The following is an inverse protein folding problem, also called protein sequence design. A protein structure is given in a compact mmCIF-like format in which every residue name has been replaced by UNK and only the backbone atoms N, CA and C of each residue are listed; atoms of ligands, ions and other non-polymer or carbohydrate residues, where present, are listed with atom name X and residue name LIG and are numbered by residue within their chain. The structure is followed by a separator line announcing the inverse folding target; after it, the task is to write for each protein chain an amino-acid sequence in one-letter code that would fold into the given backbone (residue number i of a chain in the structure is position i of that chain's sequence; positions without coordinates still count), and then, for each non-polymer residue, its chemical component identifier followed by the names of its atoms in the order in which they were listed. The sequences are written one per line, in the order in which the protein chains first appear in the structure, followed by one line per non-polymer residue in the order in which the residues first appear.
data_IF_963342961650
#
_entry.id   IF_963342961650
#
_cell.length_a   1.000
_cell.length_b   1.000
_cell.length_c   1.000
_cell.angle_alpha   90.00
_cell.angle_beta   90.00
_cell.angle_gamma   90.00
#
_symmetry.space_group_name_H-M   'P 1'
#
loop_
_entity.id
_entity.type
_entity.pdbx_description
1 polymer ?
#
# COMPACT_ATOMS: atom_id res chain seq x y z
N UNK A 1 -3.91 0.91 -17.15
CA UNK A 1 -2.64 0.64 -15.84
C UNK A 1 -3.48 0.40 -14.84
N UNK A 2 -2.42 -1.08 -14.49
CA UNK A 2 -2.88 -1.01 -12.85
C UNK A 2 -2.18 -0.47 -12.01
N UNK A 3 -2.35 -0.12 -10.64
CA UNK A 3 -2.05 0.24 -9.58
C UNK A 3 -2.20 -0.90 -8.83
N UNK A 4 -0.64 -0.90 -7.65
CA UNK A 4 -1.26 -2.39 -6.72
C UNK A 4 -0.76 -1.82 -5.43
N UNK A 5 -1.15 -1.92 -4.24
CA UNK A 5 -1.32 -1.62 -3.06
C UNK A 5 -0.35 -2.32 -2.42
N UNK A 6 0.93 -2.58 -2.03
CA UNK A 6 1.77 -3.12 -1.61
C UNK A 6 1.97 -3.11 0.25
N UNK A 7 1.58 -3.83 0.69
CA UNK A 7 1.54 -3.73 2.81
C UNK A 7 2.89 -4.43 2.58
N UNK A 8 3.01 -3.72 3.96
CA UNK A 8 4.49 -4.25 4.60
C UNK A 8 4.20 -4.30 6.05
N UNK A 9 4.33 -5.83 6.15
CA UNK A 9 4.58 -6.16 7.66
C UNK A 9 6.23 -5.77 8.45
N UNK A 10 6.09 -6.16 9.68
CA UNK A 10 7.55 -6.13 10.02
C UNK A 10 8.61 -7.38 9.65
N UNK A 11 8.28 -7.94 9.03
CA UNK A 11 8.78 -9.35 8.24
C UNK A 11 8.97 -9.33 7.21
N UNK A 12 7.90 -8.35 6.28
CA UNK A 12 8.55 -8.23 4.92
C UNK A 12 7.02 -7.79 3.94
N UNK A 13 6.68 -7.79 2.87
CA UNK A 13 5.37 -7.96 2.23
C UNK A 13 4.33 -9.10 2.42
N UNK A 14 3.43 -8.22 3.09
CA UNK A 14 2.06 -9.02 3.95
C UNK A 14 0.73 -9.38 3.08
N UNK A 15 0.82 -8.34 1.74
CA UNK A 15 -0.44 -8.52 1.04
C UNK A 15 -0.23 -7.21 -0.18
N UNK A 16 -0.61 -7.99 -1.35
CA UNK A 16 -0.41 -7.04 -2.36
C UNK A 16 -2.14 -7.16 -3.29
N UNK A 17 -2.44 -6.08 -3.27
CA UNK A 17 -3.96 -5.75 -3.51
C UNK A 17 -3.77 -4.97 -5.39
N UNK A 18 -4.33 -5.10 -5.96
CA UNK A 18 -4.31 -4.43 -7.57
C UNK A 18 -5.46 -3.84 -7.60
N UNK A 19 -5.29 -2.60 -8.40
CA UNK A 19 -6.83 -1.71 -8.11
C UNK A 19 -6.66 -0.91 -10.10
N UNK A 20 -8.09 -0.92 -10.32
CA UNK A 20 -7.53 -0.34 -11.84
C UNK A 20 -7.07 1.09 -11.73
N UNK A 21 -7.21 2.12 -10.49
CA UNK A 21 -6.99 3.54 -10.79
C UNK A 21 -6.17 3.88 -9.79
N UNK A 22 -4.82 4.52 -9.83
CA UNK A 22 -4.27 5.33 -8.71
C UNK A 22 -4.99 5.74 -7.36
N UNK A 23 -6.04 6.48 -8.09
CA UNK A 23 -7.30 6.79 -6.67
C UNK A 23 -7.66 6.03 -5.96
N UNK A 24 -8.14 4.85 -6.59
CA UNK A 24 -8.92 3.94 -5.87
C UNK A 24 -7.71 3.59 -5.26
N UNK A 25 -6.55 2.69 -5.42
CA UNK A 25 -4.93 2.36 -4.80
C UNK A 25 -4.98 3.32 -3.56
N UNK A 26 -4.54 4.60 -3.68
CA UNK A 26 -4.33 5.44 -2.58
C UNK A 26 -5.60 5.75 -1.43
N UNK A 27 -6.82 5.50 -2.02
CA UNK A 27 -7.42 5.80 -1.02
C UNK A 27 -7.88 4.29 -0.52
N UNK A 28 -7.88 3.36 -0.73
CA UNK A 28 -7.63 2.11 -0.22
C UNK A 28 -6.46 2.03 0.78
N UNK A 29 -5.12 2.38 0.19
CA UNK A 29 -3.96 2.46 0.98
C UNK A 29 -4.10 3.44 2.29
N UNK A 30 -4.61 4.89 1.89
CA UNK A 30 -4.78 6.00 3.44
C UNK A 30 -6.19 5.06 4.34
N UNK A 31 -7.09 5.07 3.82
CA UNK A 31 -8.16 4.33 4.70
C UNK A 31 -8.13 2.95 5.37
N UNK A 32 -7.70 2.08 4.99
CA UNK A 32 -7.19 0.58 5.59
C UNK A 32 -5.81 0.63 6.43
N UNK A 33 -4.91 2.11 6.20
CA UNK A 33 -4.14 2.07 6.65
C UNK A 33 -4.19 2.13 8.44
N UNK A 34 -4.84 3.25 8.64
CA UNK A 34 -5.16 3.66 10.11
C UNK A 34 -6.28 2.21 10.95
N UNK A 35 -6.80 1.42 9.92
CA UNK A 35 -7.20 0.74 10.33
C UNK A 35 -6.52 -0.91 10.41
N UNK A 36 -5.58 -0.52 10.20
CA UNK A 36 -4.56 -1.93 9.73
C UNK A 36 -4.19 -2.13 11.50
N UNK A 37 -4.37 -4.12 11.40
CA UNK A 37 -4.03 -5.04 12.66
C UNK A 37 -2.75 -5.17 12.85
N UNK A 38 -2.56 -4.51 13.98
CA UNK A 38 -0.77 -4.63 14.75
C UNK A 38 -0.01 -5.58 13.94
N UNK A 39 1.07 -5.11 13.33
CA UNK A 39 1.85 -5.42 12.33
C UNK A 39 2.31 -5.20 10.79
N UNK A 40 1.43 -4.23 10.65
CA UNK A 40 2.00 -3.25 9.30
C UNK A 40 2.20 -2.17 9.76
N UNK A 41 3.55 -2.15 9.13
CA UNK A 41 4.39 -1.33 9.57
C UNK A 41 4.73 -0.44 8.02
N UNK A 42 4.60 -0.36 6.99
CA UNK A 42 4.15 0.85 5.71
C UNK A 42 3.40 -0.32 4.89
N UNK A 43 2.91 0.90 4.29
CA UNK A 43 2.04 1.07 2.49
C UNK A 43 2.90 1.62 1.16
N UNK A 44 2.51 0.83 0.72
CA UNK A 44 3.29 1.31 -0.92
C UNK A 44 1.85 1.63 -1.95
N UNK A 45 1.76 2.28 -2.80
CA UNK A 45 0.55 2.00 -4.27
C UNK A 45 2.40 2.12 -5.18
N UNK A 46 2.30 0.90 -5.85
CA UNK A 46 3.04 1.13 -7.23
C UNK A 46 2.38 1.06 -8.12
N UNK A 47 3.06 1.79 -9.49
CA UNK A 47 2.71 1.22 -11.00
C UNK A 47 2.59 -0.19 -11.13
N UNK A 48 2.08 -0.55 -12.65
CA UNK A 48 2.56 -1.83 -13.45
C UNK A 48 4.03 -1.79 -13.89
N UNK A 49 4.47 -0.33 -14.12
CA UNK A 49 6.26 -0.01 -14.56
C UNK A 49 6.95 0.14 -13.20
N UNK A 50 6.66 -0.42 -12.14
CA UNK A 50 7.60 -0.80 -10.85
C UNK A 50 7.68 0.80 -10.07
N UNK A 51 6.81 1.88 -10.50
CA UNK A 51 7.46 3.20 -10.25
C UNK A 51 6.48 3.16 -8.58
N UNK A 52 6.84 3.48 -7.91
CA UNK A 52 5.98 4.29 -6.30
C UNK A 52 5.39 5.47 -6.59
N UNK A 53 3.89 5.57 -6.50
CA UNK A 53 4.04 6.83 -6.35
C UNK A 53 3.23 7.48 -4.87
N UNK A 54 2.94 6.17 -3.92
CA UNK A 54 2.37 6.73 -2.85
C UNK A 54 3.46 5.34 -1.55
N UNK A 55 4.62 6.14 -1.05
CA UNK A 55 4.79 5.54 0.12
C UNK A 55 4.51 6.15 1.27
N UNK A 56 3.67 5.47 2.51
CA UNK A 56 3.11 5.78 3.37
C UNK A 56 3.99 4.54 4.50
N UNK A 57 4.85 4.87 5.89
CA UNK A 57 5.61 4.19 6.73
C UNK A 57 5.02 5.05 7.86
N UNK A 58 4.50 3.93 8.77
CA UNK A 58 4.25 4.15 10.02
C UNK A 58 5.60 4.95 11.01
N UNK A 59 6.06 5.85 11.04
CA UNK A 59 6.73 5.82 11.95
C UNK A 59 5.92 6.41 12.87
N UNK A 60 6.64 5.98 14.34
CA UNK A 60 6.60 6.55 15.82
C UNK A 60 6.15 7.46 16.09
#
# INVERSE_FOLDING_TARGET
MAYTVIWYGKKGIVEKTPFDTEKAARDHALLTFPDRKSGIVAVEVRKDDGTVVVSRAGGS
#
